data_IF_535349596922
#
_entry.id   IF_535349596922
#
_cell.length_a   1.000
_cell.length_b   1.000
_cell.length_c   1.000
_cell.angle_alpha   90.00
_cell.angle_beta   90.00
_cell.angle_gamma   90.00
#
_symmetry.space_group_name_H-M   'P 1'
#
loop_
_entity.id
_entity.type
_entity.pdbx_description
1 polymer ?
#
# COMPACT_ATOMS: atom_id res chain seq x y z
N UNK A 1 5.88 17.02 15.22
CA UNK A 1 5.84 15.76 15.18
C UNK A 1 4.45 15.41 15.25
N UNK A 2 4.46 14.70 13.72
CA UNK A 2 2.99 14.63 12.91
C UNK A 2 2.48 13.41 13.08
N UNK A 3 1.05 13.30 13.61
CA UNK A 3 -0.23 12.26 14.24
C UNK A 3 -0.31 11.43 13.27
N UNK A 4 0.50 11.79 11.79
CA UNK A 4 0.18 10.08 11.20
C UNK A 4 1.45 8.94 11.38
N UNK A 5 2.63 9.56 11.44
CA UNK A 5 3.46 8.81 12.20
C UNK A 5 3.42 8.11 13.25
N UNK A 6 2.92 8.77 14.41
CA UNK A 6 2.52 8.52 15.52
C UNK A 6 1.14 7.64 15.47
N UNK A 7 0.29 7.56 14.84
CA UNK A 7 -0.65 6.82 14.55
C UNK A 7 -1.00 5.49 13.73
N UNK A 8 0.76 5.57 13.23
CA UNK A 8 0.89 3.96 12.13
C UNK A 8 2.11 3.42 13.69
N UNK A 9 2.43 4.52 14.19
CA UNK A 9 3.56 3.88 15.19
C UNK A 9 2.61 3.37 16.26
N UNK A 10 1.43 4.29 16.79
CA UNK A 10 0.22 3.27 17.45
C UNK A 10 -0.44 2.45 16.67
N UNK A 11 -0.52 2.20 15.76
CA UNK A 11 -1.68 1.32 14.88
C UNK A 11 -0.35 -0.04 14.66
N UNK A 12 0.65 -0.06 14.37
CA UNK A 12 1.81 -0.73 14.77
C UNK A 12 2.30 -1.23 15.94
N UNK A 13 2.12 -0.53 17.08
CA UNK A 13 2.67 -0.66 18.33
C UNK A 13 1.28 -1.05 19.32
N UNK A 14 0.01 -1.90 18.64
CA UNK A 14 -0.41 -2.80 19.08
C UNK A 14 0.78 -4.25 18.21
N UNK A 15 1.62 -4.31 18.91
CA UNK A 15 2.69 -5.09 18.17
C UNK A 15 1.69 -6.41 18.37
N UNK A 16 1.66 -6.66 16.99
CA UNK A 16 1.13 -7.99 17.21
C UNK A 16 2.29 -8.57 16.94
N UNK A 17 1.75 -9.52 18.03
CA UNK A 17 3.22 -11.03 18.60
C UNK A 17 2.45 -11.96 17.98
N UNK A 18 3.87 -12.86 17.24
CA UNK A 18 3.37 -14.39 17.19
C UNK A 18 4.32 -15.16 17.96
N UNK A 19 3.28 -16.28 18.27
CA UNK A 19 4.42 -17.07 18.93
C UNK A 19 4.65 -18.18 17.76
N UNK A 20 6.12 -18.39 17.84
CA UNK A 20 6.94 -19.60 16.57
C UNK A 20 7.14 -20.51 17.74
N UNK A 21 7.46 -21.84 17.13
CA UNK A 21 7.99 -23.30 17.80
C UNK A 21 9.27 -23.39 16.49
N UNK A 22 10.63 -23.15 17.42
CA UNK A 22 11.57 -23.38 16.73
C UNK A 22 12.85 -24.14 16.87
N UNK A 23 13.00 -24.90 16.43
CA UNK A 23 14.25 -25.89 16.80
C UNK A 23 15.05 -25.81 17.40
N UNK A 24 15.54 -26.56 18.00
CA UNK A 24 16.49 -26.33 19.84
C UNK A 24 17.66 -25.59 19.07
N UNK A 25 18.10 -25.89 17.56
CA UNK A 25 19.58 -25.30 17.21
C UNK A 25 19.08 -23.97 16.74
N UNK A 26 18.08 -23.25 17.15
CA UNK A 26 17.64 -21.73 16.77
C UNK A 26 17.85 -20.81 17.83
N UNK A 27 18.23 -21.71 19.30
CA UNK A 27 18.34 -21.48 20.95
C UNK A 27 19.58 -20.32 21.09
N UNK A 28 19.96 -19.82 20.07
CA UNK A 28 21.03 -18.93 20.30
C UNK A 28 20.12 -17.48 19.82
N UNK A 29 19.21 -17.28 19.60
CA UNK A 29 17.98 -16.51 19.41
C UNK A 29 17.82 -15.83 20.31
N UNK A 30 17.99 -14.43 20.54
CA UNK A 30 17.86 -13.66 21.99
C UNK A 30 16.90 -12.19 22.08
N UNK A 31 16.48 -12.21 22.70
CA UNK A 31 15.81 -11.07 22.85
C UNK A 31 16.41 -9.71 22.46
N UNK A 32 15.88 -8.62 21.00
CA UNK A 32 16.00 -7.95 20.34
C UNK A 32 16.78 -8.21 19.13
N UNK A 33 16.94 -9.84 18.62
CA UNK A 33 17.25 -9.92 17.32
C UNK A 33 16.62 -10.18 16.47
N UNK A 34 17.00 -9.49 15.03
CA UNK A 34 15.95 -9.01 14.12
C UNK A 34 15.71 -10.67 12.95
N UNK A 35 14.85 -10.65 12.71
CA UNK A 35 14.25 -12.13 11.97
C UNK A 35 13.40 -11.73 10.98
N UNK A 36 13.71 -12.32 9.96
CA UNK A 36 12.53 -12.67 8.74
C UNK A 36 11.67 -13.77 8.96
N UNK A 37 10.89 -13.36 8.66
CA UNK A 37 9.88 -15.04 8.29
C UNK A 37 8.94 -15.39 7.69
N UNK A 38 10.33 -16.13 6.88
CA UNK A 38 10.07 -16.95 5.48
C UNK A 38 8.78 -17.80 5.74
N UNK A 39 7.72 -17.56 5.59
CA UNK A 39 6.20 -18.71 5.57
C UNK A 39 5.05 -18.41 4.55
N UNK A 40 5.46 -19.04 3.17
CA UNK A 40 4.68 -18.65 1.70
C UNK A 40 3.27 -19.30 2.07
N UNK A 41 2.77 -20.09 3.02
CA UNK A 41 1.47 -20.38 3.43
C UNK A 41 0.61 -19.27 4.39
N UNK A 42 1.42 -18.57 5.00
CA UNK A 42 0.67 -17.73 5.57
C UNK A 42 0.87 -15.93 5.00
N UNK A 43 0.25 -14.99 5.69
CA UNK A 43 0.34 -13.77 5.30
C UNK A 43 1.50 -12.80 5.91
N UNK A 44 2.37 -13.40 6.41
CA UNK A 44 3.58 -13.32 7.13
C UNK A 44 5.14 -13.57 6.39
N UNK A 45 4.72 -13.88 5.32
CA UNK A 45 5.82 -14.05 4.51
C UNK A 45 6.97 -12.62 3.91
N UNK A 46 7.95 -12.77 3.64
CA UNK A 46 8.97 -11.20 4.34
C UNK A 46 8.37 -10.70 5.67
N UNK A 47 7.59 -11.12 6.07
CA UNK A 47 7.95 -10.06 7.62
C UNK A 47 8.95 -9.92 8.37
N UNK A 48 9.32 -8.67 8.71
CA UNK A 48 10.44 -8.72 9.73
C UNK A 48 9.81 -8.47 11.40
N UNK A 49 10.74 -9.28 12.11
CA UNK A 49 10.20 -8.94 13.35
C UNK A 49 11.38 -8.55 14.34
N UNK A 50 11.31 -8.28 15.94
CA UNK A 50 12.28 -8.46 16.90
C UNK A 50 11.66 -9.36 17.47
N UNK A 51 12.55 -10.42 17.77
CA UNK A 51 12.64 -11.52 18.96
C UNK A 51 12.04 -10.64 20.34
N UNK A 52 10.68 -10.74 20.99
CA UNK A 52 10.15 -9.81 22.50
C UNK A 52 10.54 -10.92 23.47
N UNK A 53 10.58 -12.53 23.36
CA UNK A 53 11.20 -13.16 24.08
C UNK A 53 10.96 -14.79 23.83
N UNK A 54 12.09 -15.13 24.58
CA UNK A 54 12.49 -16.78 24.23
C UNK A 54 12.35 -17.46 25.51
N UNK A 55 11.24 -18.93 25.07
CA UNK A 55 11.35 -20.26 26.51
C UNK A 55 11.91 -21.33 25.64
N UNK A 56 12.45 -22.25 26.60
CA UNK A 56 12.81 -23.41 26.18
C UNK A 56 11.19 -24.64 26.70
N UNK A 57 10.55 -25.04 25.93
CA UNK A 57 9.70 -26.05 25.89
C UNK A 57 10.23 -27.10 25.85
N UNK A 58 9.99 -27.99 26.93
CA UNK A 58 10.42 -29.48 27.69
C UNK A 58 11.57 -29.86 26.66
N UNK A 59 12.62 -29.12 26.60
CA UNK A 59 13.77 -29.36 25.20
C UNK A 59 13.67 -29.68 24.10
N UNK A 60 12.14 -30.02 23.78
CA UNK A 60 11.89 -30.60 22.51
C UNK A 60 11.94 -29.06 21.33
N UNK A 61 11.96 -27.82 22.12
CA UNK A 61 12.01 -26.60 20.99
C UNK A 61 12.02 -25.64 21.56
N UNK A 62 12.29 -24.71 20.94
CA UNK A 62 12.33 -22.67 21.50
C UNK A 62 11.20 -22.52 20.83
N UNK A 63 10.37 -21.88 21.96
CA UNK A 63 9.24 -21.27 21.70
C UNK A 63 9.91 -19.51 21.68
N UNK A 64 9.57 -18.54 20.62
CA UNK A 64 9.92 -17.45 20.04
C UNK A 64 8.73 -16.84 20.10
N UNK A 65 8.34 -15.35 21.20
CA UNK A 65 7.63 -14.35 20.51
C UNK A 65 8.33 -13.56 19.86
N UNK A 66 7.34 -13.21 18.66
CA UNK A 66 8.12 -12.01 17.74
C UNK A 66 6.90 -10.95 17.65
N UNK A 67 7.58 -9.65 17.89
CA UNK A 67 7.75 -8.80 17.48
C UNK A 67 7.23 -8.23 16.14
N UNK A 68 6.10 -8.35 15.32
CA UNK A 68 6.32 -8.64 14.22
C UNK A 68 6.56 -6.51 13.72
N UNK A 69 7.36 -6.10 13.18
CA UNK A 69 7.14 -5.03 11.97
C UNK A 69 6.48 -5.79 10.62
N UNK A 70 5.45 -5.22 10.81
CA UNK A 70 4.47 -5.78 9.36
C UNK A 70 4.83 -4.96 8.19
N UNK A 71 5.85 -5.25 7.57
CA UNK A 71 6.80 -4.41 6.53
C UNK A 71 6.24 -5.10 5.15
N UNK A 72 5.29 -6.65 5.30
CA UNK A 72 4.46 -6.53 4.04
C UNK A 72 2.97 -5.45 3.76
N UNK A 73 3.15 -4.20 4.84
CA UNK A 73 2.05 -3.54 4.49
C UNK A 73 1.88 -2.79 3.36
N UNK A 74 3.08 -2.19 2.94
CA UNK A 74 3.39 -1.61 1.76
C UNK A 74 3.24 -1.53 0.42
N UNK A 75 2.23 -1.14 0.18
CA UNK A 75 1.81 -1.04 -1.19
C UNK A 75 3.00 -0.53 -2.81
N UNK A 76 3.67 1.09 -1.72
CA UNK A 76 4.46 1.53 -2.87
C UNK A 76 5.31 2.39 -1.28
N UNK A 77 6.41 2.40 -1.45
CA UNK A 77 7.18 3.30 -0.10
C UNK A 77 8.48 3.90 -0.79
N UNK A 78 7.95 5.32 -0.91
CA UNK A 78 9.22 6.36 -1.33
C UNK A 78 9.96 6.91 -0.17
N UNK A 79 9.79 7.12 1.01
CA UNK A 79 10.28 7.53 2.15
C UNK A 79 8.95 7.12 3.41
N UNK A 80 9.57 8.06 4.23
CA UNK A 80 9.02 7.73 5.72
C UNK A 80 7.81 8.72 6.05
N UNK A 81 7.58 9.74 4.89
CA UNK A 81 6.34 10.62 4.87
C UNK A 81 5.74 9.96 3.65
N UNK A 82 6.17 9.43 2.74
CA UNK A 82 5.57 9.54 1.32
C UNK A 82 5.43 8.43 1.47
N UNK A 83 4.29 7.23 1.02
CA UNK A 83 3.96 5.82 1.52
C UNK A 83 2.27 5.24 0.97
N UNK A 84 2.61 4.11 0.53
CA UNK A 84 1.59 3.70 -0.05
C UNK A 84 1.14 2.62 0.98
N UNK A 85 0.31 2.32 1.93
CA UNK A 85 0.04 0.99 3.12
C UNK A 85 -1.53 0.21 2.83
N UNK A 86 -1.04 -0.50 3.33
CA UNK A 86 -2.78 -1.81 3.46
C UNK A 86 -2.42 -1.38 5.13
N UNK A 87 -3.81 -1.39 5.50
CA UNK A 87 -4.22 -1.84 6.93
C UNK A 87 -4.19 -3.42 7.37
N UNK A 88 -3.76 -3.93 8.52
CA UNK A 88 -4.29 -5.23 8.69
C UNK A 88 -5.09 -6.19 7.95
N UNK A 89 -5.26 -7.26 7.55
CA UNK A 89 -6.24 -7.75 6.83
C UNK A 89 -6.86 -7.32 5.51
N UNK A 90 -6.06 -6.28 5.01
CA UNK A 90 -6.69 -5.52 3.97
C UNK A 90 -7.73 -4.56 3.91
N UNK A 91 -8.30 -4.46 4.59
CA UNK A 91 -9.27 -3.69 4.97
C UNK A 91 -9.61 -2.27 4.36
N UNK A 92 -8.39 -1.75 3.75
CA UNK A 92 -8.45 -0.40 3.49
C UNK A 92 -7.00 -0.06 3.03
N UNK A 93 -6.58 0.10 2.14
CA UNK A 93 -4.80 1.31 1.80
C UNK A 93 -5.16 2.71 2.24
N UNK A 94 -4.34 3.17 2.57
CA UNK A 94 -4.05 4.45 3.07
C UNK A 94 -2.70 5.17 2.13
N UNK A 95 -2.80 6.30 1.49
CA UNK A 95 -1.99 6.76 0.82
C UNK A 95 -1.64 8.24 1.29
N UNK A 96 -0.49 8.53 1.99
CA UNK A 96 0.49 9.02 2.85
C UNK A 96 1.57 9.78 1.76
N UNK A 97 0.91 11.51 1.59
CA UNK A 97 2.36 12.32 0.89
C UNK A 97 2.47 13.42 1.94
N UNK A 98 4.11 13.15 2.36
CA UNK A 98 4.31 14.66 3.39
C UNK A 98 4.21 14.45 4.57
N UNK A 99 3.98 13.04 5.38
CA UNK A 99 3.40 12.80 6.39
C UNK A 99 2.00 13.56 6.76
N UNK A 100 1.34 13.32 5.68
CA UNK A 100 -0.27 13.79 5.81
C UNK A 100 -1.58 12.38 5.05
N UNK A 101 -2.04 11.91 5.86
CA UNK A 101 -2.88 10.88 5.20
C UNK A 101 -4.24 11.85 4.33
N UNK A 102 -3.87 11.51 2.92
CA UNK A 102 -4.38 12.49 1.91
C UNK A 102 -5.51 11.58 0.77
N UNK A 103 -5.38 10.49 1.23
CA UNK A 103 -6.54 9.49 0.43
C UNK A 103 -6.51 8.10 1.20
N UNK A 104 -7.87 7.25 1.12
CA UNK A 104 -8.21 5.93 1.49
C UNK A 104 -9.02 5.15 0.77
N UNK A 105 -9.03 3.96 0.53
CA UNK A 105 -9.75 2.88 -0.63
C UNK A 105 -9.73 1.67 0.09
N UNK A 106 -11.38 1.35 0.42
CA UNK A 106 -11.60 0.25 1.02
C UNK A 106 -11.74 -0.89 -0.28
N UNK A 107 -12.18 -2.12 0.21
CA UNK A 107 -12.43 -3.72 -0.14
C UNK A 107 -13.25 -3.63 -1.63
N UNK A 108 -14.49 -2.42 -0.93
CA UNK A 108 -15.98 -2.13 -1.88
C UNK A 108 -15.55 -1.37 -2.90
N UNK A 109 -13.74 -0.79 -3.04
CA UNK A 109 -13.90 0.50 -4.05
C UNK A 109 -14.07 1.77 -3.62
N UNK A 110 -14.64 1.91 -2.80
CA UNK A 110 -15.27 3.14 -1.90
C UNK A 110 -13.44 3.92 -1.72
N UNK A 111 -13.10 5.13 -2.79
CA UNK A 111 -12.19 5.78 -2.26
C UNK A 111 -12.27 7.03 -2.21
N UNK A 112 -11.97 7.09 -0.38
CA UNK A 112 -12.01 8.32 0.60
C UNK A 112 -11.10 9.50 -0.22
N UNK A 113 -11.31 11.16 -0.24
CA UNK A 113 -10.56 11.80 -0.72
C UNK A 113 -10.55 12.58 0.71
N UNK A 114 -9.51 13.20 0.85
CA UNK A 114 -9.41 14.14 2.03
C UNK A 114 -9.65 15.77 1.21
N UNK A 115 -9.76 15.80 0.16
CA UNK A 115 -10.79 16.91 -0.63
C UNK A 115 -11.27 16.43 -1.73
N UNK A 116 -10.89 17.09 -3.41
CA UNK A 116 -11.66 16.77 -4.65
C UNK A 116 -11.34 15.91 -5.62
N UNK A 117 -11.83 15.34 -6.16
CA UNK A 117 -11.56 15.16 -7.74
C UNK A 117 -11.74 15.85 -8.41
N UNK A 118 -10.53 16.04 -9.57
CA UNK A 118 -10.51 17.11 -10.87
C UNK A 118 -10.00 16.23 -12.19
N UNK A 119 -11.37 16.19 -12.82
CA UNK A 119 -10.89 15.82 -14.05
C UNK A 119 -10.49 16.63 -14.83
N UNK A 120 -9.60 15.97 -16.11
CA UNK A 120 -8.75 16.90 -16.84
C UNK A 120 -7.93 17.70 -16.27
N UNK A 121 -7.70 17.23 -14.81
CA UNK A 121 -6.75 18.52 -13.93
C UNK A 121 -5.33 18.18 -14.17
N UNK A 122 -4.91 16.65 -14.84
CA UNK A 122 -3.70 16.60 -14.87
C UNK A 122 -3.02 16.63 -16.12
N UNK A 123 -1.74 17.43 -16.82
CA UNK A 123 -1.16 17.32 -17.68
C UNK A 123 0.16 16.04 -17.61
N UNK A 124 -0.24 15.43 -18.66
CA UNK A 124 0.66 14.20 -18.59
C UNK A 124 2.56 15.05 -18.79
N UNK A 125 3.53 13.79 -18.13
CA UNK A 125 4.56 13.80 -17.62
C UNK A 125 5.22 12.78 -17.39
N UNK A 126 6.40 12.10 -18.68
CA UNK A 126 7.08 10.99 -18.27
C UNK A 126 7.24 11.13 -16.89
N UNK A 127 7.67 9.61 -16.45
CA UNK A 127 8.12 9.16 -14.77
C UNK A 127 9.09 7.56 -15.53
N UNK A 128 9.86 7.88 -14.38
CA UNK A 128 11.10 6.55 -14.07
C UNK A 128 10.32 5.65 -13.69
N UNK A 129 9.47 5.76 -13.20
CA UNK A 129 8.66 4.19 -12.11
C UNK A 129 7.24 4.38 -12.51
N UNK A 130 6.33 3.06 -12.27
CA UNK A 130 5.21 2.77 -12.30
C UNK A 130 4.27 3.83 -11.18
N UNK A 131 5.13 4.11 -10.42
CA UNK A 131 4.50 5.42 -9.21
C UNK A 131 5.68 5.72 -8.77
N UNK A 132 5.35 7.35 -8.86
CA UNK A 132 6.91 8.38 -8.70
C UNK A 132 5.83 9.93 -8.04
N UNK A 133 6.71 9.77 -6.69
CA UNK A 133 6.50 11.35 -5.72
C UNK A 133 7.79 12.22 -6.57
N UNK A 134 7.44 13.27 -6.62
CA UNK A 134 7.40 14.36 -6.77
C UNK A 134 7.46 15.98 -5.68
N UNK A 135 8.57 15.85 -4.77
CA UNK A 135 8.36 16.49 -4.10
C UNK A 135 8.29 17.85 -4.63
N UNK A 136 8.85 18.26 -5.79
CA UNK A 136 8.41 19.75 -6.34
C UNK A 136 7.06 20.18 -6.10
N UNK A 137 5.93 19.27 -7.03
CA UNK A 137 5.10 19.43 -7.26
C UNK A 137 3.72 18.97 -6.03
N UNK A 138 4.45 18.04 -5.14
CA UNK A 138 3.93 17.72 -3.86
C UNK A 138 2.80 16.43 -4.08
N UNK A 139 2.95 15.90 -5.10
CA UNK A 139 2.07 14.77 -5.87
C UNK A 139 2.72 13.41 -6.25
N UNK A 140 2.21 12.60 -5.98
CA UNK A 140 2.15 11.31 -6.08
C UNK A 140 1.50 11.06 -7.11
N UNK A 141 2.44 10.43 -8.22
CA UNK A 141 2.23 10.05 -9.80
C UNK A 141 1.66 8.84 -10.19
N UNK A 142 0.39 7.99 -10.55
CA UNK A 142 0.38 6.93 -10.96
C UNK A 142 0.40 6.76 -12.81
N UNK A 143 1.27 6.01 -13.41
CA UNK A 143 1.77 5.69 -14.50
C UNK A 143 1.58 4.72 -15.10
N UNK A 144 0.51 4.65 -16.90
CA UNK A 144 0.70 3.40 -17.76
C UNK A 144 1.83 3.80 -17.95
N UNK A 145 2.74 2.24 -18.54
CA UNK A 145 3.72 2.34 -19.91
C UNK A 145 4.70 1.23 -18.91
N UNK A 146 5.96 0.31 -19.55
CA UNK A 146 6.91 -0.55 -18.93
C UNK A 146 8.20 0.09 -18.79
N UNK A 147 8.65 -0.82 -18.10
CA UNK A 147 10.16 -0.17 -17.71
C UNK A 147 11.45 -0.29 -18.55
N UNK A 148 11.29 -0.87 -19.99
CA UNK A 148 11.67 -0.85 -21.61
C UNK A 148 11.30 0.66 -21.91
N UNK A 149 10.05 1.25 -21.78
CA UNK A 149 9.48 2.23 -22.51
C UNK A 149 9.49 3.70 -21.56
N UNK A 150 9.68 3.82 -20.60
CA UNK A 150 9.67 4.50 -19.30
C UNK A 150 7.55 5.00 -19.15
N UNK A 151 7.71 5.66 -18.28
CA UNK A 151 6.08 5.22 -18.07
C UNK A 151 5.49 6.98 -17.97
N UNK A 152 3.99 7.23 -17.99
CA UNK A 152 4.18 8.28 -18.63
C UNK A 152 2.72 8.69 -17.34
N UNK A 153 2.23 9.34 -16.71
CA UNK A 153 1.78 9.77 -15.32
C UNK A 153 0.10 9.92 -16.30
N UNK A 154 -1.03 9.15 -15.68
CA UNK A 154 -2.30 9.57 -16.37
C UNK A 154 -3.48 10.09 -14.80
N UNK A 155 -2.78 9.80 -13.86
CA UNK A 155 -3.36 10.30 -12.69
C UNK A 155 -2.19 10.33 -11.17
N UNK A 156 -2.94 11.61 -10.39
CA UNK A 156 -1.60 11.67 -9.69
C UNK A 156 -2.55 12.27 -8.07
N UNK A 157 -2.03 11.95 -6.68
CA UNK A 157 -2.57 12.46 -5.88
C UNK A 157 -1.88 13.50 -5.33
N UNK A 158 -2.13 14.74 -4.92
CA UNK A 158 -1.22 15.85 -3.98
C UNK A 158 -1.65 15.99 -2.48
N UNK A 159 -0.38 16.69 -1.83
CA UNK A 159 -0.60 16.40 -0.74
C UNK A 159 -1.85 17.09 -0.05
N UNK A 160 -2.50 17.62 -0.83
CA UNK A 160 -3.98 18.22 -0.09
C UNK A 160 -4.90 17.17 -0.02
N UNK A 161 -5.03 16.09 -0.97
CA UNK A 161 -5.71 14.63 -1.19
C UNK A 161 -6.51 15.29 -2.08
N UNK A 162 -6.08 16.15 -3.17
CA UNK A 162 -6.92 15.93 -4.32
C UNK A 162 -6.49 14.86 -6.05
N UNK A 163 -7.71 14.54 -5.78
CA UNK A 163 -7.23 13.54 -6.97
C UNK A 163 -6.95 14.05 -8.21
N UNK A 164 -6.03 14.19 -9.13
CA UNK A 164 -6.05 14.64 -10.34
C UNK A 164 -5.75 13.84 -11.46
N UNK A 165 -7.14 13.32 -12.33
CA UNK A 165 -6.95 12.65 -13.67
C UNK A 165 -6.91 13.55 -14.82
N UNK A 166 -6.06 12.56 -15.73
CA UNK A 166 -5.74 13.33 -17.02
C UNK A 166 -6.96 13.04 -18.22
N UNK A 167 -8.09 12.23 -18.02
CA UNK A 167 -9.33 12.72 -18.73
C UNK A 167 -10.51 12.72 -17.29
N UNK A 168 -11.77 11.55 -17.67
CA UNK A 168 -12.48 11.30 -16.84
C UNK A 168 -12.52 10.16 -15.71
N UNK A 169 -13.61 10.19 -14.32
CA UNK A 169 -13.45 9.31 -13.78
C UNK A 169 -15.27 8.57 -13.61
N UNK A 170 -14.90 7.28 -14.14
CA UNK A 170 -16.61 6.81 -13.45
C UNK A 170 -16.61 5.56 -12.82
N UNK A 171 -17.38 5.74 -11.72
CA UNK A 171 -17.93 4.87 -10.20
C UNK A 171 -19.15 3.21 -10.59
N UNK A 172 -18.76 2.80 -9.36
CA UNK A 172 -19.22 1.58 -9.77
C UNK A 172 -19.41 0.93 -11.25
N UNK A 173 -18.17 0.63 -11.56
CA UNK A 173 -17.55 -0.23 -12.28
C UNK A 173 -17.47 -1.94 -12.37
N UNK A 174 -18.04 -3.01 -12.97
CA UNK A 174 -17.91 -4.34 -12.92
C UNK A 174 -15.96 -4.13 -13.11
N UNK A 175 -15.74 -4.46 -12.32
CA UNK A 175 -13.98 -4.68 -13.09
C UNK A 175 -13.74 -6.38 -11.97
N UNK A 176 -14.86 -6.73 -12.16
CA UNK A 176 -14.73 -8.00 -11.19
C UNK A 176 -14.12 -9.78 -12.20
N UNK A 177 -13.76 -9.11 -13.31
CA UNK A 177 -12.92 -10.19 -14.28
C UNK A 177 -11.50 -10.16 -14.31
N UNK A 178 -10.93 -8.66 -13.17
CA UNK A 178 -9.43 -8.32 -13.39
C UNK A 178 -8.71 -8.59 -12.31
N UNK A 179 -7.79 -9.35 -12.49
CA UNK A 179 -7.22 -10.16 -11.19
C UNK A 179 -5.71 -9.32 -11.57
N UNK A 180 -5.11 -9.06 -10.16
CA UNK A 180 -3.77 -8.66 -10.24
C UNK A 180 -3.10 -9.35 -8.90
N UNK A 181 -1.86 -9.87 -8.90
CA UNK A 181 -1.33 -11.09 -8.00
C UNK A 181 -0.45 -9.73 -6.94
N UNK A 182 -0.64 -8.33 -7.03
CA UNK A 182 0.49 -7.38 -6.40
C UNK A 182 -0.68 -6.43 -5.78
N UNK A 183 -0.27 -5.05 -5.67
CA UNK A 183 -0.80 -3.62 -5.07
C UNK A 183 -1.44 -3.24 -6.61
N UNK A 184 -0.32 -2.79 -7.32
CA UNK A 184 -0.50 -2.31 -8.84
C UNK A 184 0.29 -3.23 -9.86
N UNK A 185 -0.52 -2.88 -11.05
CA UNK A 185 0.23 -3.11 -12.49
C UNK A 185 0.57 -2.60 -13.14
N UNK A 186 1.51 -1.66 -13.76
CA UNK A 186 1.71 -0.80 -14.95
C UNK A 186 1.76 -1.38 -16.05
N UNK A 187 0.75 -1.40 -16.88
CA UNK A 187 0.95 -1.92 -18.75
C UNK A 187 1.08 -0.74 -19.36
N UNK A 188 1.72 -0.89 -20.74
CA UNK A 188 1.32 -0.39 -21.81
C UNK A 188 0.50 1.12 -21.77
N UNK A 189 -0.54 0.28 -21.84
CA UNK A 189 -2.20 1.42 -22.13
C UNK A 189 -2.92 1.38 -20.72
N UNK A 190 -2.21 0.78 -19.72
CA UNK A 190 -3.46 0.77 -18.46
C UNK A 190 -2.46 0.34 -16.96
N UNK A 191 -3.08 0.89 -16.22
CA UNK A 191 -3.04 0.76 -14.88
C UNK A 191 -4.15 0.49 -13.76
N UNK A 192 -3.15 -0.73 -12.80
CA UNK A 192 -4.21 -1.64 -12.56
C UNK A 192 -4.17 -1.37 -10.95
N UNK A 193 -5.04 -1.30 -10.06
CA UNK A 193 -4.88 -1.21 -8.01
C UNK A 193 -5.58 -2.20 -7.52
N UNK A 194 -5.10 -2.75 -6.40
CA UNK A 194 -6.05 -3.74 -6.08
C UNK A 194 -6.07 -3.02 -4.49
N UNK A 195 -6.94 -3.69 -3.80
CA UNK A 195 -6.89 -3.34 -2.23
C UNK A 195 -6.10 -4.48 -2.00
N UNK A 196 -6.49 -5.91 -2.18
CA UNK A 196 -6.18 -7.13 -1.60
C UNK A 196 -5.71 -8.22 -2.11
N UNK A 197 -4.65 -7.70 -3.27
CA UNK A 197 -3.33 -8.50 -3.91
C UNK A 197 -4.74 -9.40 -4.90
N UNK A 198 -5.70 -8.98 -5.40
CA UNK A 198 -6.61 -10.10 -5.65
C UNK A 198 -7.54 -9.56 -6.97
N UNK A 199 -8.32 -8.53 -6.23
CA UNK A 199 -9.67 -7.78 -6.02
C UNK A 199 -9.19 -6.25 -7.08
N UNK A 200 -9.18 -6.37 -8.02
CA UNK A 200 -8.70 -4.80 -8.81
C UNK A 200 -10.11 -3.59 -8.27
N UNK A 201 -9.65 -2.86 -8.54
CA UNK A 201 -10.51 -1.52 -7.58
C UNK A 201 -10.33 0.04 -8.26
N UNK A 202 -9.46 0.19 -8.80
CA UNK A 202 -9.07 1.28 -9.58
C UNK A 202 -8.27 0.52 -11.40
N UNK A 203 -8.78 0.95 -12.46
CA UNK A 203 -7.89 0.51 -13.60
C UNK A 203 -8.38 1.92 -14.33
N UNK A 204 -7.23 2.55 -14.75
CA UNK A 204 -6.87 3.09 -15.94
C UNK A 204 -7.00 3.27 -16.97
N UNK A 205 -7.38 3.38 -17.87
CA UNK A 205 -7.49 3.22 -19.40
C UNK A 205 -6.66 4.05 -20.24
N UNK A 206 -5.71 4.45 -20.92
CA UNK A 206 -5.33 5.39 -21.29
C UNK A 206 -5.92 5.75 -23.04
N UNK A 207 -6.71 4.46 -23.77
CA UNK A 207 -7.63 4.84 -24.68
C UNK A 207 -8.55 5.25 -24.55
N UNK A 208 -9.08 5.30 -23.33
CA UNK A 208 -10.55 6.13 -23.39
C UNK A 208 -9.94 7.29 -22.59
N UNK A 209 -9.10 7.83 -21.62
CA UNK A 209 -8.25 8.03 -20.35
C UNK A 209 -9.52 8.41 -19.62
N UNK A 210 -9.91 7.07 -19.35
CA UNK A 210 -10.46 7.07 -17.95
C UNK A 210 -10.29 6.10 -17.19
N UNK A 211 -10.18 6.69 -14.98
CA UNK A 211 -10.32 6.15 -14.64
C UNK A 211 -11.78 5.38 -14.13
N UNK A 212 -11.40 4.08 -14.21
CA UNK A 212 -12.68 3.02 -13.71
C UNK A 212 -12.97 2.78 -12.70
N UNK A 213 -13.73 2.72 -11.32
CA UNK A 213 -13.70 2.54 -9.78
C UNK A 213 -14.52 1.13 -9.65
N UNK A 214 -14.46 0.31 -9.22
CA UNK A 214 -15.46 -0.54 -8.94
C UNK A 214 -16.52 -0.07 -7.91
N UNK A 215 -16.21 0.86 -6.76
CA UNK A 215 -16.91 1.37 -6.05
C UNK A 215 -17.05 2.95 -6.04
N UNK A 216 -17.16 3.64 -5.27
CA UNK A 216 -17.49 5.44 -5.51
C UNK A 216 -16.04 5.84 -4.61
N UNK A 217 -16.15 7.51 -5.30
CA UNK A 217 -15.18 8.32 -4.74
C UNK A 217 -16.07 9.15 -3.88
N UNK A 218 -15.17 9.49 -2.61
CA UNK A 218 -16.22 10.27 -1.64
C UNK A 218 -15.15 11.05 -1.31
N UNK A 219 -15.94 12.39 -1.86
CA UNK A 219 -14.68 14.04 -1.34
C UNK A 219 -14.89 14.37 -0.27
N UNK A 220 -14.09 15.25 0.16
CA UNK A 220 -14.07 15.85 2.08
C UNK A 220 -14.07 15.38 2.65
N UNK A 221 -13.45 14.15 2.73
CA UNK A 221 -14.13 12.93 3.88
C UNK A 221 -13.07 13.43 4.89
N UNK A 222 -13.29 13.28 6.25
CA UNK A 222 -12.41 13.04 7.21
C UNK A 222 -11.56 11.48 6.80
N UNK A 223 -10.44 11.87 7.20
CA UNK A 223 -9.93 10.12 6.77
C UNK A 223 -9.31 9.48 8.34
#
# INVERSE_FOLDING_TARGET
MQLAAVWLAETAQSQRTVEIDLPVSQSHLERGDVVIVDHPSSRLDGAVGEIAAVEFVDGRYVRGTLALQLLGMYCWYGDAETFIVHLPGHAQKIFVIEGERVAALDRTGQLRLRSELIEQGLTERAMSAAIEHDAQSHRLYFGVGSQAGGYTSVFALDNEGRLLVQGTAREWVDLSSLTIDTCHRAEPTRFLFSCDLATVVFDYEAGDDRLDLAGRIVENSPL
#
